data_IF_730133943534
#
_entry.id   IF_730133943534
#
_cell.length_a   1.000
_cell.length_b   1.000
_cell.length_c   1.000
_cell.angle_alpha   90.00
_cell.angle_beta   90.00
_cell.angle_gamma   90.00
#
_symmetry.space_group_name_H-M   'P 1'
#
loop_
_entity.id
_entity.type
_entity.pdbx_description
1 polymer ?
#
# COMPACT_ATOMS: atom_id res chain seq x y z
N UNK A 1 -0.20 -29.11 1.08
CA UNK A 1 0.04 -27.37 1.30
C UNK A 1 0.51 -26.44 -0.62
N UNK A 2 -0.84 -25.90 -0.69
CA UNK A 2 -1.29 -25.54 -1.92
C UNK A 2 -0.26 -24.18 -2.31
N UNK A 3 0.57 -24.47 -3.54
CA UNK A 3 1.48 -23.84 -3.99
C UNK A 3 1.29 -22.37 -4.69
N UNK A 4 1.14 -21.62 -3.11
CA UNK A 4 0.60 -20.03 -3.69
C UNK A 4 1.68 -19.16 -4.97
N UNK A 5 1.47 -19.22 -5.81
CA UNK A 5 1.98 -18.13 -7.39
C UNK A 5 2.38 -16.70 -6.06
N UNK A 6 3.37 -16.70 -5.63
CA UNK A 6 3.98 -15.48 -5.23
C UNK A 6 4.36 -14.42 -6.13
N UNK A 7 3.69 -13.82 -6.77
CA UNK A 7 4.15 -12.85 -7.68
C UNK A 7 4.75 -11.45 -6.88
N UNK A 8 6.34 -11.28 -7.11
CA UNK A 8 7.31 -10.56 -6.57
C UNK A 8 6.96 -9.13 -6.94
N UNK A 9 6.38 -8.36 -5.94
CA UNK A 9 5.70 -6.97 -6.34
C UNK A 9 7.34 -6.31 -6.21
N UNK A 10 7.78 -5.89 -7.30
CA UNK A 10 9.05 -4.96 -6.82
C UNK A 10 8.45 -3.34 -6.26
N UNK A 11 8.52 -2.89 -5.39
CA UNK A 11 8.20 -1.71 -4.43
C UNK A 11 9.54 -0.75 -4.51
N UNK A 12 10.63 -1.58 -4.53
CA UNK A 12 11.60 -0.59 -4.47
C UNK A 12 11.66 0.70 -5.41
N UNK A 13 11.42 1.17 -6.43
CA UNK A 13 10.85 1.95 -7.03
C UNK A 13 10.22 3.14 -6.29
N UNK A 14 9.61 2.71 -5.62
CA UNK A 14 8.34 3.56 -4.48
C UNK A 14 9.23 4.27 -3.03
N UNK A 15 10.74 3.87 -2.43
CA UNK A 15 11.26 4.23 -1.55
C UNK A 15 10.67 5.63 -1.52
N UNK A 16 10.79 5.73 0.05
CA UNK A 16 10.51 7.32 0.68
C UNK A 16 8.66 7.84 0.33
N UNK A 17 7.96 6.65 -0.86
CA UNK A 17 7.00 7.36 -0.93
C UNK A 17 6.29 6.53 0.25
N UNK A 18 4.53 6.92 0.24
CA UNK A 18 3.21 6.58 0.38
C UNK A 18 2.88 5.92 -0.43
N UNK A 19 2.63 4.40 -0.12
CA UNK A 19 2.32 3.63 -0.85
C UNK A 19 0.56 2.72 -0.80
N UNK A 20 -0.14 2.90 -1.57
CA UNK A 20 -1.83 1.77 -1.61
C UNK A 20 -1.75 0.86 -1.98
N UNK A 21 -1.70 -0.54 -1.47
CA UNK A 21 -1.25 -1.81 -1.98
C UNK A 21 -3.11 -2.48 -2.10
N UNK A 22 -3.55 -2.81 -3.36
CA UNK A 22 -4.44 -3.75 -2.83
C UNK A 22 -4.00 -5.13 -3.98
N UNK A 23 -4.91 -6.47 -3.79
CA UNK A 23 -4.86 -7.48 -4.16
C UNK A 23 -3.28 -7.34 -5.18
N UNK A 24 -2.19 -7.41 -4.47
CA UNK A 24 -0.63 -7.64 -5.07
C UNK A 24 -0.55 -6.71 -5.79
N UNK A 25 -0.96 -5.11 -6.06
CA UNK A 25 -0.73 -4.30 -6.70
C UNK A 25 -0.68 -2.99 -6.38
N UNK A 26 -0.09 -1.90 -6.72
CA UNK A 26 0.24 -0.80 -5.92
C UNK A 26 -0.71 0.03 -6.55
N UNK A 27 -1.74 0.17 -6.50
CA UNK A 27 -2.63 1.28 -7.26
C UNK A 27 -2.81 2.94 -7.09
N UNK A 28 -1.79 3.53 -5.99
CA UNK A 28 -1.67 4.83 -5.84
C UNK A 28 -0.47 4.97 -5.12
N UNK A 29 0.84 5.98 -5.48
CA UNK A 29 1.79 6.39 -4.51
C UNK A 29 1.69 7.80 -4.73
N UNK A 30 2.19 8.53 -3.43
CA UNK A 30 2.75 9.96 -2.79
C UNK A 30 3.58 10.41 -1.95
N UNK A 31 3.98 11.33 -1.86
CA UNK A 31 5.35 11.71 -0.88
C UNK A 31 4.85 12.23 0.23
N UNK A 32 2.85 12.44 0.41
CA UNK A 32 2.22 11.88 1.59
C UNK A 32 1.13 11.04 1.36
N UNK A 33 0.80 10.55 2.65
CA UNK A 33 -0.46 10.44 2.74
C UNK A 33 -1.71 10.77 2.13
N UNK A 34 -1.80 12.35 2.07
CA UNK A 34 -2.84 12.67 1.62
C UNK A 34 -3.36 12.42 0.24
N UNK A 35 -1.77 12.33 -0.48
CA UNK A 35 -1.81 12.08 -1.78
C UNK A 35 -2.52 10.90 -1.96
N UNK A 36 -2.47 9.56 -1.37
CA UNK A 36 -3.32 8.31 -1.34
C UNK A 36 -4.93 8.39 -0.95
N UNK A 37 -4.91 9.26 -0.04
CA UNK A 37 -5.96 9.03 0.60
C UNK A 37 -7.26 8.75 0.24
N UNK A 38 -7.95 9.05 -0.98
CA UNK A 38 -8.89 8.93 -1.96
C UNK A 38 -8.88 7.08 -2.07
N UNK A 39 -7.94 6.57 -2.01
CA UNK A 39 -7.50 5.15 -1.99
C UNK A 39 -8.07 4.61 -0.95
N UNK A 40 -7.71 5.04 0.43
CA UNK A 40 -7.26 4.43 1.58
C UNK A 40 -8.14 4.96 2.52
N UNK A 41 -8.98 5.92 2.41
CA UNK A 41 -9.57 6.37 3.20
C UNK A 41 -11.25 5.83 2.81
N UNK A 42 -12.39 5.09 3.50
CA UNK A 42 -13.85 5.23 3.28
C UNK A 42 -14.55 6.55 3.56
N UNK A 43 -15.64 6.74 2.84
CA UNK A 43 -16.32 7.73 3.04
C UNK A 43 -17.44 7.01 4.28
N UNK A 44 -17.92 7.12 4.89
CA UNK A 44 -19.11 6.96 6.42
C UNK A 44 -20.16 6.36 5.90
N UNK A 45 -20.51 6.42 4.73
CA UNK A 45 -21.56 6.27 3.67
C UNK A 45 -21.80 5.05 2.97
N UNK A 46 -20.46 4.94 2.49
CA UNK A 46 -19.49 3.66 1.74
C UNK A 46 -19.47 2.31 2.38
N UNK A 47 -20.61 1.36 1.95
CA UNK A 47 -20.83 -0.02 2.09
C UNK A 47 -19.23 -0.87 2.22
N UNK A 48 -18.46 -0.19 2.04
CA UNK A 48 -16.98 -0.99 1.52
C UNK A 48 -16.80 -1.81 3.22
N UNK A 49 -16.63 -2.91 2.89
CA UNK A 49 -15.84 -4.17 3.68
C UNK A 49 -14.50 -3.78 4.47
N UNK A 50 -14.10 -3.60 5.40
CA UNK A 50 -12.89 -3.18 5.78
C UNK A 50 -11.87 -3.69 5.17
N UNK A 51 -11.96 -5.06 5.12
CA UNK A 51 -11.11 -6.24 4.32
C UNK A 51 -11.12 -5.43 2.84
N UNK A 52 -11.58 -4.77 2.26
CA UNK A 52 -11.42 -4.49 1.06
C UNK A 52 -10.67 -3.24 0.70
N UNK A 53 -10.63 -2.95 2.08
CA UNK A 53 -9.90 -1.32 1.96
C UNK A 53 -8.49 -1.54 1.40
N UNK A 54 -8.01 -1.28 0.39
CA UNK A 54 -6.49 -0.93 0.04
C UNK A 54 -5.52 -0.67 1.29
N UNK A 55 -4.19 -1.65 1.31
CA UNK A 55 -3.56 -1.03 2.49
C UNK A 55 -3.00 0.02 2.76
N UNK A 56 -2.50 0.88 3.42
CA UNK A 56 -1.68 2.19 3.12
C UNK A 56 -0.03 2.10 3.82
N UNK A 57 0.95 2.25 3.52
CA UNK A 57 2.33 2.24 4.51
C UNK A 57 3.13 3.10 3.51
N UNK A 58 4.22 3.76 4.42
CA UNK A 58 5.42 4.30 3.77
C UNK A 58 6.22 3.67 3.84
N UNK A 59 6.69 3.82 2.46
CA UNK A 59 8.00 2.60 1.91
C UNK A 59 9.09 2.98 2.44
N UNK A 60 9.79 2.42 3.51
CA UNK A 60 11.34 2.74 3.48
C UNK A 60 12.23 3.58 2.61
N UNK A 61 12.81 4.87 2.64
CA UNK A 61 14.05 4.59 1.64
C UNK A 61 15.40 4.59 1.92
N UNK A 62 15.80 4.30 0.76
CA UNK A 62 17.13 3.70 0.32
C UNK A 62 18.06 3.56 1.36
N UNK A 63 18.63 4.60 2.14
CA UNK A 63 19.09 4.94 3.29
C UNK A 63 17.94 4.92 4.80
N UNK A 64 16.94 4.31 4.70
CA UNK A 64 16.76 3.85 5.96
C UNK A 64 16.18 2.35 5.98
N UNK A 65 17.09 1.78 6.99
CA UNK A 65 17.08 0.95 7.65
C UNK A 65 15.10 0.44 7.35
N UNK A 66 14.71 -1.00 7.16
CA UNK A 66 13.90 -1.06 6.96
C UNK A 66 12.67 -1.08 8.41
N UNK A 67 11.97 -0.58 8.15
CA UNK A 67 10.51 -0.08 9.57
C UNK A 67 9.69 -1.77 9.66
N UNK A 68 10.21 -2.18 11.32
CA UNK A 68 9.48 -3.23 11.62
C UNK A 68 8.19 -2.71 11.69
N UNK A 69 6.92 -2.67 11.71
CA UNK A 69 5.57 -2.19 11.87
C UNK A 69 4.99 -3.67 12.58
#
# INVERSE_FOLDING_TARGET
MSKRNNKIINLSKYAGKWVALQNNQVIASGDSIYDIEKYVVRNKEEKIAIEKLPAAFKMPRKDECPYIL
#
